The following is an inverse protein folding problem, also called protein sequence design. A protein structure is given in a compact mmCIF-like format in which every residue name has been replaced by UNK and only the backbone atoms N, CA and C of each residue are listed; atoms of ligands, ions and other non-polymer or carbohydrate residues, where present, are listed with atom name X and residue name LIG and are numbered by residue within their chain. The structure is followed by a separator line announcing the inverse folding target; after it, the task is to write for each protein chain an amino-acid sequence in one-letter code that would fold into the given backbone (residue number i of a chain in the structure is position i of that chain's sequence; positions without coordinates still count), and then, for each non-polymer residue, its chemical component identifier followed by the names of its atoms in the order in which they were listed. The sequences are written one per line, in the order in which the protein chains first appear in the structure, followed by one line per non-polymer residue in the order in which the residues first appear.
data_IF_111705849786
#
_entry.id   IF_111705849786
#
_cell.length_a   1.000
_cell.length_b   1.000
_cell.length_c   1.000
_cell.angle_alpha   90.00
_cell.angle_beta   90.00
_cell.angle_gamma   90.00
#
_symmetry.space_group_name_H-M   'P 1'
#
loop_
_entity.id
_entity.type
_entity.pdbx_description
1 polymer ?
#
# COMPACT_ATOMS: atom_id res chain seq x y z
N UNK A 1 17.74 10.89 74.15
CA UNK A 1 18.62 11.17 73.33
C UNK A 1 17.78 11.24 71.88
N UNK A 2 17.30 11.88 71.15
CA UNK A 2 17.87 13.53 71.05
C UNK A 2 18.74 13.28 70.05
N UNK A 3 18.12 13.77 68.79
CA UNK A 3 18.88 14.41 67.88
C UNK A 3 18.17 14.33 66.30
N UNK A 4 17.55 15.51 66.44
CA UNK A 4 17.68 16.70 65.65
C UNK A 4 18.14 16.73 64.07
N UNK A 5 17.48 17.08 63.27
CA UNK A 5 16.77 17.43 62.20
C UNK A 5 17.11 18.62 61.32
N UNK A 6 16.97 18.09 60.49
CA UNK A 6 17.84 18.91 58.83
C UNK A 6 16.43 19.29 57.84
N UNK A 7 15.36 20.62 58.12
CA UNK A 7 14.51 21.10 57.26
C UNK A 7 15.58 21.78 56.11
N UNK A 8 15.60 21.16 54.89
CA UNK A 8 15.88 22.07 53.77
C UNK A 8 14.96 22.74 53.24
N UNK A 9 15.06 23.65 53.28
CA UNK A 9 13.75 24.54 52.90
C UNK A 9 13.36 24.48 50.95
N UNK A 10 12.29 24.44 50.52
CA UNK A 10 12.24 24.64 49.04
C UNK A 10 12.26 25.82 48.98
N UNK A 11 12.87 26.37 47.58
CA UNK A 11 13.21 27.94 47.46
C UNK A 11 12.29 27.67 46.51
N UNK A 12 11.25 28.48 46.27
CA UNK A 12 10.03 28.79 45.40
C UNK A 12 10.88 30.08 44.32
N UNK A 13 11.35 29.49 43.15
CA UNK A 13 11.46 30.63 42.43
C UNK A 13 10.62 30.95 41.83
N UNK A 14 10.40 32.31 41.96
CA UNK A 14 9.25 33.30 41.07
C UNK A 14 9.48 33.50 39.68
N UNK A 15 8.06 33.35 39.30
CA UNK A 15 8.05 33.26 37.81
C UNK A 15 8.20 34.17 37.39
N UNK A 16 8.99 34.76 36.44
CA UNK A 16 9.36 36.09 35.66
C UNK A 16 7.80 36.51 35.35
N UNK A 17 7.86 38.19 34.82
CA UNK A 17 6.72 38.97 34.33
C UNK A 17 6.96 38.70 33.01
N UNK A 18 5.30 38.80 32.21
CA UNK A 18 5.22 38.14 31.53
C UNK A 18 5.62 39.01 30.07
N UNK A 19 6.17 38.87 29.37
CA UNK A 19 6.86 39.87 27.83
C UNK A 19 5.51 40.64 27.38
N UNK A 20 5.29 41.52 27.56
CA UNK A 20 4.64 42.72 26.62
C UNK A 20 4.61 42.58 25.11
N UNK A 21 3.80 41.94 24.40
CA UNK A 21 3.77 42.17 23.06
C UNK A 21 3.77 42.99 22.32
N UNK A 22 4.38 44.01 22.15
CA UNK A 22 4.27 45.57 21.59
C UNK A 22 3.62 45.09 20.37
N UNK A 23 1.83 46.02 20.05
CA UNK A 23 1.40 45.52 18.49
C UNK A 23 2.16 46.50 18.23
N UNK A 24 3.25 45.79 16.96
CA UNK A 24 3.40 46.82 15.84
C UNK A 24 3.02 46.43 14.72
N UNK A 25 2.03 46.30 13.91
CA UNK A 25 1.30 45.75 13.08
C UNK A 25 0.61 46.61 12.25
N UNK A 26 -0.44 47.31 13.42
CA UNK A 26 -1.48 48.03 12.29
C UNK A 26 -1.25 49.16 11.32
N UNK A 27 0.07 50.43 11.41
CA UNK A 27 0.19 50.82 10.26
C UNK A 27 0.74 50.78 9.02
N UNK A 28 1.36 49.60 8.69
CA UNK A 28 1.85 49.04 7.40
C UNK A 28 0.43 48.65 7.13
N UNK A 29 -0.51 48.03 7.25
CA UNK A 29 -1.60 47.46 6.63
C UNK A 29 -2.52 48.20 5.91
N UNK A 30 -2.83 49.72 7.22
CA UNK A 30 -3.67 51.14 6.69
C UNK A 30 -2.94 51.07 5.55
N UNK A 31 -1.75 51.55 5.03
CA UNK A 31 -0.52 52.00 4.58
C UNK A 31 -0.88 51.47 3.11
N UNK A 32 -0.64 49.69 2.75
CA UNK A 32 -0.64 49.04 1.82
C UNK A 32 -1.96 49.28 1.24
N UNK A 33 -3.47 49.93 1.92
CA UNK A 33 -4.75 49.44 1.23
C UNK A 33 -4.75 51.23 0.40
N UNK A 34 -4.42 52.04 1.52
CA UNK A 34 -4.41 53.27 0.81
C UNK A 34 -3.62 53.21 -0.47
N UNK A 35 -2.50 52.87 -0.55
CA UNK A 35 -1.51 52.94 -1.56
C UNK A 35 -2.41 52.40 -3.17
N UNK A 36 -3.12 51.35 -2.41
CA UNK A 36 -3.99 50.41 -3.67
C UNK A 36 -4.98 51.14 -4.11
N UNK A 37 -5.57 52.27 -3.52
CA UNK A 37 -6.79 53.13 -3.72
C UNK A 37 -6.34 53.85 -4.60
N UNK A 38 -5.13 54.63 -4.50
CA UNK A 38 -4.71 55.92 -4.82
C UNK A 38 -3.84 55.54 -6.36
N UNK A 39 -3.26 54.22 -6.55
CA UNK A 39 -3.15 53.52 -8.01
C UNK A 39 -3.77 53.36 -8.90
N UNK A 40 -5.60 52.90 -8.15
CA UNK A 40 -6.75 52.79 -8.87
C UNK A 40 -7.53 54.49 -9.47
N UNK A 41 -7.09 55.28 -8.61
CA UNK A 41 -7.78 56.76 -9.24
C UNK A 41 -6.82 57.21 -10.42
N UNK A 42 -5.44 57.08 -10.06
CA UNK A 42 -4.64 57.71 -10.95
C UNK A 42 -4.57 56.72 -12.53
N UNK A 43 -4.73 55.73 -12.65
CA UNK A 43 -4.52 55.02 -13.97
C UNK A 43 -6.15 55.26 -14.97
N UNK A 44 -6.85 55.92 -14.44
CA UNK A 44 -7.90 56.02 -15.12
C UNK A 44 -8.92 55.06 -15.71
N UNK A 45 -8.40 54.00 -15.29
CA UNK A 45 -9.42 52.73 -15.57
C UNK A 45 -10.79 52.77 -15.43
N UNK A 46 -11.71 53.42 -16.20
CA UNK A 46 -13.14 53.18 -16.25
C UNK A 46 -13.76 51.80 -15.58
N UNK A 47 -14.24 51.47 -15.12
CA UNK A 47 -14.81 50.50 -14.78
C UNK A 47 -16.19 49.43 -15.61
N UNK A 48 -15.91 50.17 -17.37
CA UNK A 48 -16.88 49.63 -18.34
C UNK A 48 -15.90 49.17 -18.85
N UNK A 49 -14.66 48.85 -18.87
CA UNK A 49 -13.93 48.07 -19.71
C UNK A 49 -14.18 47.15 -19.71
N UNK A 50 -14.80 46.57 -20.98
CA UNK A 50 -15.56 44.97 -21.42
C UNK A 50 -14.20 43.91 -21.54
N UNK A 51 -14.42 43.22 -20.64
CA UNK A 51 -13.77 41.86 -20.69
C UNK A 51 -14.72 40.67 -21.61
N UNK A 52 -14.17 40.43 -22.57
CA UNK A 52 -14.72 39.48 -23.33
C UNK A 52 -15.30 37.91 -22.59
N UNK A 53 -16.95 37.90 -22.26
CA UNK A 53 -16.98 37.08 -21.32
C UNK A 53 -16.52 35.70 -23.13
N UNK A 54 -15.27 35.08 -22.74
CA UNK A 54 -15.15 33.99 -23.39
C UNK A 54 -16.25 33.04 -22.72
N UNK A 55 -17.16 32.02 -23.36
CA UNK A 55 -18.13 31.56 -22.94
C UNK A 55 -17.41 30.30 -22.42
N UNK A 56 -17.33 30.05 -20.77
CA UNK A 56 -16.25 28.89 -20.30
C UNK A 56 -17.09 27.82 -20.76
N UNK A 57 -16.44 27.33 -21.74
CA UNK A 57 -17.20 25.31 -22.63
C UNK A 57 -17.20 24.80 -21.26
N UNK A 58 -18.22 24.76 -21.05
CA UNK A 58 -18.93 23.48 -19.79
C UNK A 58 -18.40 22.48 -20.53
N UNK A 59 -17.37 22.13 -20.24
CA UNK A 59 -17.11 20.58 -20.43
C UNK A 59 -17.90 19.23 -19.68
N UNK A 60 -19.16 19.14 -20.19
CA UNK A 60 -20.16 18.48 -19.89
C UNK A 60 -19.43 17.25 -19.25
N UNK A 61 -19.89 17.35 -17.91
CA UNK A 61 -19.13 15.89 -16.93
C UNK A 61 -19.85 14.71 -17.70
N UNK A 62 -19.02 13.60 -18.06
CA UNK A 62 -19.75 12.78 -18.53
C UNK A 62 -20.19 11.65 -17.47
N UNK A 63 -21.66 11.74 -17.68
CA UNK A 63 -22.66 11.04 -16.39
C UNK A 63 -21.98 10.25 -15.81
N UNK A 64 -21.70 10.68 -14.52
CA UNK A 64 -20.85 9.50 -13.65
C UNK A 64 -21.86 7.95 -13.88
N UNK A 65 -22.65 7.90 -13.72
CA UNK A 65 -23.45 6.42 -14.19
C UNK A 65 -22.29 5.63 -15.45
N UNK A 66 -21.99 6.16 -16.34
CA UNK A 66 -21.37 6.09 -17.37
C UNK A 66 -19.95 5.09 -17.02
N UNK A 67 -19.36 5.71 -16.12
CA UNK A 67 -18.16 5.52 -15.60
C UNK A 67 -18.11 3.88 -14.97
N UNK A 68 -19.07 4.02 -13.71
CA UNK A 68 -19.62 2.36 -13.45
C UNK A 68 -20.58 1.65 -14.20
N UNK A 69 -20.82 1.84 -15.31
CA UNK A 69 -21.39 0.90 -15.82
C UNK A 69 -19.75 0.35 -17.37
N UNK A 70 -19.02 1.16 -17.22
CA UNK A 70 -18.00 0.89 -17.99
C UNK A 70 -17.33 0.19 -17.06
N UNK A 71 -16.68 0.14 -15.75
CA UNK A 71 -16.16 -0.71 -15.04
C UNK A 71 -16.60 -1.86 -14.62
N UNK A 72 -18.11 -1.71 -14.47
CA UNK A 72 -18.97 -2.86 -14.87
C UNK A 72 -18.82 -3.88 -15.81
N UNK A 73 -19.07 -3.42 -17.08
CA UNK A 73 -18.44 -4.12 -18.19
C UNK A 73 -17.46 -4.66 -17.84
N UNK A 74 -16.91 -4.36 -17.95
CA UNK A 74 -15.04 -4.30 -17.41
C UNK A 74 -14.82 -5.97 -16.95
N UNK A 75 -15.51 -5.64 -15.14
CA UNK A 75 -15.27 -6.47 -14.64
C UNK A 75 -16.42 -8.32 -14.93
N UNK A 76 -17.51 -7.47 -15.79
CA UNK A 76 -18.29 -8.89 -16.48
C UNK A 76 -17.77 -9.42 -17.23
N UNK A 77 -16.46 -8.75 -18.56
CA UNK A 77 -15.67 -9.05 -19.97
C UNK A 77 -14.22 -8.88 -19.19
N UNK A 78 -14.10 -9.49 -18.37
CA UNK A 78 -12.93 -9.70 -17.93
C UNK A 78 -13.08 -11.41 -18.41
N UNK A 79 -12.09 -12.02 -19.61
CA UNK A 79 -11.67 -13.75 -19.70
C UNK A 79 -11.38 -14.08 -18.62
N UNK A 80 -11.99 -15.11 -17.94
CA UNK A 80 -11.15 -16.33 -17.41
C UNK A 80 -9.68 -16.58 -17.54
N UNK A 81 -9.14 -15.48 -16.96
CA UNK A 81 -7.17 -15.56 -17.07
C UNK A 81 -7.32 -17.14 -16.59
N UNK A 82 -7.06 -18.14 -17.28
CA UNK A 82 -6.18 -18.70 -16.59
C UNK A 82 -4.52 -19.22 -16.86
N UNK A 83 -4.02 -18.78 -15.88
CA UNK A 83 -2.94 -18.80 -15.11
C UNK A 83 -1.24 -19.40 -16.33
N UNK A 84 -1.66 -18.92 -17.51
CA UNK A 84 -0.41 -19.19 -18.27
C UNK A 84 0.69 -18.31 -18.15
N UNK A 85 1.57 -18.85 -17.66
CA UNK A 85 2.87 -17.77 -17.38
C UNK A 85 2.81 -16.98 -18.32
N UNK A 86 2.55 -14.98 -17.85
CA UNK A 86 2.57 -14.11 -18.89
C UNK A 86 3.88 -14.34 -19.90
N UNK A 87 3.68 -14.26 -21.35
CA UNK A 87 4.52 -14.12 -21.98
C UNK A 87 4.63 -12.64 -22.68
N UNK A 88 5.32 -12.03 -21.47
CA UNK A 88 5.07 -10.20 -22.29
C UNK A 88 5.86 -9.64 -23.53
N UNK A 89 6.68 -10.93 -23.89
CA UNK A 89 7.62 -10.58 -25.40
C UNK A 89 8.68 -10.29 -25.17
N UNK A 90 8.90 -9.65 -23.70
CA UNK A 90 9.93 -8.87 -23.07
C UNK A 90 11.56 -9.72 -21.96
N UNK A 91 10.82 -11.15 -22.56
CA UNK A 91 11.77 -12.20 -21.74
C UNK A 91 11.34 -12.47 -20.67
N UNK A 92 12.07 -14.03 -19.88
CA UNK A 92 11.70 -14.76 -19.18
C UNK A 92 11.54 -13.69 -17.69
N UNK A 93 12.71 -12.96 -17.37
CA UNK A 93 12.35 -12.21 -16.06
C UNK A 93 11.53 -10.61 -16.48
N UNK A 94 10.65 -10.26 -16.92
CA UNK A 94 10.12 -9.37 -17.02
C UNK A 94 8.58 -9.79 -17.33
N UNK A 95 8.63 -11.43 -17.60
CA UNK A 95 7.58 -12.24 -17.78
C UNK A 95 7.02 -12.90 -16.09
N UNK A 96 8.25 -13.45 -15.03
CA UNK A 96 8.20 -13.51 -13.87
C UNK A 96 7.73 -12.20 -13.14
N UNK A 97 8.54 -11.15 -13.38
CA UNK A 97 8.01 -9.89 -12.65
C UNK A 97 6.35 -9.38 -13.26
N UNK A 98 5.65 -9.44 -13.98
CA UNK A 98 4.03 -9.33 -14.07
C UNK A 98 4.12 -10.29 -13.73
N UNK A 99 4.02 -11.70 -13.80
CA UNK A 99 3.13 -12.66 -12.94
C UNK A 99 2.76 -12.02 -11.80
N UNK A 100 3.37 -11.70 -11.30
CA UNK A 100 3.02 -10.96 -9.80
C UNK A 100 1.67 -10.38 -9.43
N UNK A 101 1.81 -9.64 -10.78
CA UNK A 101 1.18 -8.39 -10.63
C UNK A 101 -0.34 -8.50 -11.10
N UNK A 102 -0.26 -10.00 -12.14
CA UNK A 102 -1.79 -10.18 -12.65
C UNK A 102 -2.40 -11.37 -12.10
N UNK A 103 -1.29 -11.89 -11.12
CA UNK A 103 -2.25 -13.32 -10.33
C UNK A 103 -2.71 -12.38 -9.33
N UNK A 104 -3.48 -12.65 -8.76
CA UNK A 104 -4.39 -11.86 -7.41
C UNK A 104 -4.40 -12.67 -6.45
N UNK A 105 -3.76 -14.11 -6.59
CA UNK A 105 -3.81 -15.45 -5.42
C UNK A 105 -2.45 -14.92 -4.70
N UNK A 106 -1.40 -14.40 -5.44
CA UNK A 106 -0.12 -14.36 -5.16
C UNK A 106 0.01 -12.92 -4.47
N UNK A 107 -0.26 -11.75 -5.46
CA UNK A 107 -0.50 -10.58 -4.87
C UNK A 107 -1.21 -10.10 -3.99
N UNK A 108 -2.19 -10.59 -3.45
CA UNK A 108 -3.48 -9.79 -2.51
C UNK A 108 -2.28 -10.67 -0.79
N UNK A 109 -2.10 -11.47 -0.66
CA UNK A 109 -1.49 -12.48 0.41
C UNK A 109 -0.13 -11.41 0.70
N UNK A 110 0.65 -11.00 -0.61
CA UNK A 110 1.86 -10.51 -0.60
C UNK A 110 1.42 -8.93 0.25
N UNK A 111 0.41 -8.19 -0.46
CA UNK A 111 -0.09 -6.61 -0.09
C UNK A 111 -0.51 -6.70 1.91
N UNK A 112 -0.76 -7.93 2.01
CA UNK A 112 -1.45 -8.47 3.25
C UNK A 112 -0.38 -8.13 4.23
N UNK A 113 0.37 -8.78 4.32
CA UNK A 113 1.78 -9.09 4.72
C UNK A 113 2.58 -7.98 5.00
N UNK A 114 2.94 -7.67 3.79
CA UNK A 114 3.47 -5.99 3.87
C UNK A 114 2.96 -5.28 4.19
N UNK A 115 1.64 -4.69 4.57
CA UNK A 115 1.03 -3.65 5.08
C UNK A 115 0.90 -4.09 6.62
N UNK A 116 0.54 -5.19 6.87
CA UNK A 116 0.62 -5.55 8.25
C UNK A 116 2.17 -5.39 9.21
N UNK A 117 2.95 -6.11 8.60
CA UNK A 117 4.78 -5.36 8.41
C UNK A 117 4.92 -3.94 8.94
N UNK A 118 4.38 -3.21 8.00
CA UNK A 118 4.97 -1.63 7.62
C UNK A 118 4.22 -1.32 9.13
N UNK A 119 3.07 -1.37 9.17
CA UNK A 119 2.60 -0.76 10.57
C UNK A 119 2.70 -1.13 12.01
N UNK A 120 3.95 -2.15 11.98
CA UNK A 120 4.13 -2.73 13.27
C UNK A 120 5.76 -2.03 13.21
N UNK A 121 6.19 -1.33 11.76
CA UNK A 121 7.19 -0.63 11.56
C UNK A 121 8.66 -1.71 11.09
N UNK A 122 10.04 -0.55 11.11
CA UNK A 122 10.58 -0.91 10.52
C UNK A 122 11.71 -1.94 10.83
N UNK A 123 11.29 -2.71 11.55
CA UNK A 123 12.19 -4.22 12.27
C UNK A 123 11.17 -4.96 11.12
N UNK A 124 9.76 -4.93 11.85
CA UNK A 124 8.91 -5.84 10.80
C UNK A 124 8.97 -5.80 9.03
N UNK A 125 8.87 -4.33 8.82
CA UNK A 125 8.62 -4.09 7.34
C UNK A 125 10.35 -4.73 6.90
N UNK A 126 11.38 -4.59 7.79
CA UNK A 126 13.20 -5.17 6.94
C UNK A 126 12.75 -6.69 6.86
N UNK A 127 12.35 -7.70 8.19
CA UNK A 127 11.89 -8.99 8.23
C UNK A 127 11.62 -9.58 7.06
N UNK A 128 9.87 -8.99 6.39
CA UNK A 128 9.38 -9.10 5.66
C UNK A 128 10.03 -8.90 4.52
N UNK A 129 10.69 -7.97 4.17
CA UNK A 129 11.08 -7.24 2.65
C UNK A 129 12.55 -9.00 2.66
N UNK A 130 12.83 -9.14 3.37
CA UNK A 130 14.38 -9.79 2.98
C UNK A 130 13.79 -11.47 3.24
N UNK A 131 13.01 -11.82 3.92
CA UNK A 131 12.48 -13.38 4.45
C UNK A 131 11.47 -13.38 3.09
N UNK A 132 10.50 -12.92 2.57
CA UNK A 132 9.74 -12.99 1.62
C UNK A 132 9.98 -13.75 0.54
N UNK A 133 10.86 -12.70 -0.19
CA UNK A 133 11.20 -12.80 -1.74
C UNK A 133 12.57 -14.06 -1.82
N UNK A 134 13.47 -14.28 -0.61
CA UNK A 134 14.44 -15.31 -0.64
C UNK A 134 13.46 -16.59 -0.93
N UNK A 135 12.49 -16.89 0.71
CA UNK A 135 11.41 -18.21 0.80
C UNK A 135 11.17 -18.38 -0.56
N UNK A 136 10.16 -17.03 -0.92
CA UNK A 136 9.86 -17.24 -2.76
C UNK A 136 10.95 -18.09 -3.80
N UNK A 137 12.03 -17.61 -3.45
CA UNK A 137 13.05 -18.29 -4.53
C UNK A 137 13.15 -19.72 -4.11
N UNK A 138 13.19 -19.56 -2.68
CA UNK A 138 14.01 -21.13 -2.40
C UNK A 138 12.29 -22.40 -2.77
N UNK A 139 11.36 -21.86 -2.59
CA UNK A 139 10.28 -22.49 -3.05
C UNK A 139 9.84 -22.71 -4.56
N UNK A 140 10.24 -21.41 -5.36
CA UNK A 140 10.74 -21.70 -6.90
C UNK A 140 11.43 -22.56 -7.18
N UNK A 141 12.80 -22.60 -6.75
CA UNK A 141 13.65 -23.13 -6.97
C UNK A 141 13.06 -25.17 -6.51
N UNK A 142 12.59 -25.73 -5.26
CA UNK A 142 12.12 -26.65 -5.10
C UNK A 142 11.09 -27.15 -6.19
N UNK A 143 10.13 -26.77 -6.26
CA UNK A 143 8.99 -26.10 -7.70
C UNK A 143 9.64 -26.28 -8.71
N UNK A 144 10.20 -26.02 -9.00
CA UNK A 144 11.08 -26.43 -10.68
C UNK A 144 11.18 -28.04 -10.80
N UNK A 145 11.18 -28.23 -9.54
CA UNK A 145 11.95 -29.61 -9.13
C UNK A 145 10.92 -30.64 -9.46
N UNK A 146 9.46 -30.73 -9.79
CA UNK A 146 8.53 -30.84 -9.43
C UNK A 146 8.02 -31.22 -10.74
N UNK A 147 7.14 -32.38 -10.78
CA UNK A 147 6.28 -32.86 -12.70
C UNK A 147 5.57 -33.80 -11.41
N UNK A 148 3.81 -33.75 -12.33
CA UNK A 148 3.49 -32.58 -12.86
C UNK A 148 3.23 -31.39 -12.06
N UNK A 149 2.52 -29.80 -12.68
CA UNK A 149 2.36 -28.77 -11.84
C UNK A 149 1.87 -28.95 -10.64
N UNK A 150 1.97 -28.21 -9.69
CA UNK A 150 0.99 -28.23 -8.83
C UNK A 150 0.02 -27.44 -8.37
N UNK A 151 -1.34 -27.44 -8.18
CA UNK A 151 -2.58 -26.32 -8.38
C UNK A 151 -2.81 -26.57 -6.98
N UNK A 152 -3.89 -25.58 -6.33
CA UNK A 152 -4.01 -25.43 -4.54
C UNK A 152 -4.73 -24.45 -4.71
N UNK A 153 -5.65 -24.39 -5.39
CA UNK A 153 -6.70 -22.94 -5.67
C UNK A 153 -7.27 -22.62 -4.32
N UNK A 154 -7.50 -23.75 -3.57
CA UNK A 154 -8.53 -24.24 -1.96
C UNK A 154 -7.53 -23.39 -1.48
N UNK A 155 -6.33 -23.88 -1.31
CA UNK A 155 -5.72 -23.29 -0.22
C UNK A 155 -4.65 -22.06 0.02
N UNK A 156 -4.58 -21.72 -1.43
CA UNK A 156 -4.01 -20.39 -2.18
C UNK A 156 -5.07 -19.46 -1.48
N UNK A 157 -6.43 -19.47 -1.87
CA UNK A 157 -7.46 -18.82 -1.17
C UNK A 157 -7.59 -18.63 0.45
N UNK A 158 -7.41 -19.35 1.24
CA UNK A 158 -7.59 -19.59 2.32
C UNK A 158 -6.86 -19.57 2.98
N UNK A 159 -5.37 -18.90 2.61
CA UNK A 159 -4.47 -18.34 2.69
C UNK A 159 -4.08 -17.21 2.84
N UNK A 160 -5.22 -16.23 1.74
CA UNK A 160 -5.14 -15.28 1.56
C UNK A 160 -6.14 -14.98 2.22
N UNK A 161 -7.11 -15.04 2.80
CA UNK A 161 -8.47 -15.41 3.92
C UNK A 161 -7.77 -14.97 5.22
N UNK A 162 -7.18 -15.90 5.44
CA UNK A 162 -5.98 -15.09 6.93
C UNK A 162 -5.30 -14.74 6.91
N UNK A 163 -5.03 -14.15 6.28
CA UNK A 163 -3.94 -13.02 6.54
C UNK A 163 -4.84 -12.11 5.85
N UNK A 164 -5.67 -12.01 4.82
CA UNK A 164 -6.63 -10.45 5.11
C UNK A 164 -7.33 -10.33 6.62
N UNK A 165 -8.01 -11.66 7.34
CA UNK A 165 -8.26 -11.47 8.62
C UNK A 165 -7.36 -11.06 10.04
N UNK A 166 -6.31 -11.21 9.66
CA UNK A 166 -5.03 -10.61 10.40
C UNK A 166 -4.84 -9.23 10.04
N UNK A 167 -4.85 -8.87 9.35
CA UNK A 167 -4.48 -7.46 8.88
C UNK A 167 -5.60 -6.57 9.60
N UNK A 168 -7.21 -7.39 8.94
CA UNK A 168 -8.05 -6.42 9.13
C UNK A 168 -8.32 -6.36 10.59
N UNK A 169 -8.42 -7.30 11.78
CA UNK A 169 -8.22 -7.33 12.74
C UNK A 169 -6.93 -6.44 13.71
N UNK A 170 -6.18 -6.58 12.72
CA UNK A 170 -4.71 -5.62 13.72
C UNK A 170 -4.04 -6.67 14.63
N UNK A 171 -4.25 -7.55 14.67
CA UNK A 171 -3.82 -8.77 15.34
C UNK A 171 -2.55 -8.14 15.90
N UNK A 172 -1.54 -8.00 17.07
CA UNK A 172 -0.48 -7.74 17.10
C UNK A 172 -0.03 -9.42 17.36
N UNK A 173 1.51 -9.57 16.34
CA UNK A 173 1.59 -10.79 16.38
C UNK A 173 3.54 -10.23 16.63
N UNK A 174 4.24 -11.26 17.47
CA UNK A 174 5.40 -10.52 17.89
C UNK A 174 6.40 -10.92 16.31
N UNK A 175 7.75 -10.41 16.28
CA UNK A 175 8.41 -10.45 15.18
C UNK A 175 8.52 -12.12 14.45
N UNK A 176 8.89 -12.84 15.69
CA UNK A 176 8.81 -13.99 14.94
C UNK A 176 7.76 -14.85 14.46
N UNK A 177 6.83 -14.92 14.47
CA UNK A 177 5.24 -14.90 14.11
C UNK A 177 5.21 -14.30 12.73
N UNK A 178 5.76 -13.19 12.70
CA UNK A 178 5.62 -12.51 11.09
C UNK A 178 6.77 -13.07 10.02
N UNK A 179 7.68 -13.11 10.98
CA UNK A 179 9.16 -13.76 10.26
C UNK A 179 8.35 -15.28 9.39
N UNK A 180 8.01 -16.20 10.61
CA UNK A 180 7.34 -17.50 10.13
C UNK A 180 6.06 -16.95 9.06
N UNK A 181 5.13 -16.45 9.12
CA UNK A 181 4.72 -15.85 7.95
C UNK A 181 4.99 -15.86 6.70
N UNK A 182 6.38 -15.06 6.61
CA UNK A 182 6.80 -14.62 5.42
C UNK A 182 7.30 -15.59 4.89
N UNK A 183 8.66 -17.00 5.55
CA UNK A 183 8.90 -17.72 4.98
C UNK A 183 7.94 -19.23 4.80
N UNK A 184 6.69 -19.33 5.77
CA UNK A 184 5.69 -20.18 5.15
C UNK A 184 4.98 -19.60 4.04
N UNK A 185 4.47 -18.07 3.42
CA UNK A 185 3.89 -17.69 2.85
C UNK A 185 4.90 -17.96 1.19
N UNK A 186 6.03 -17.65 1.71
CA UNK A 186 6.93 -17.25 0.50
C UNK A 186 7.22 -19.03 -0.23
N UNK A 187 7.84 -19.98 0.71
CA UNK A 187 7.99 -21.47 0.47
C UNK A 187 6.37 -21.70 -0.27
N UNK A 188 5.23 -21.47 0.18
CA UNK A 188 4.21 -22.18 -0.54
C UNK A 188 3.79 -21.74 -1.88
N UNK A 189 3.87 -20.21 -1.46
CA UNK A 189 3.18 -20.44 -3.56
C UNK A 189 4.55 -19.90 -3.92
N UNK A 190 5.81 -20.07 -3.71
CA UNK A 190 6.91 -20.39 -4.60
C UNK A 190 6.92 -21.57 -4.90
N UNK A 191 6.58 -22.48 -4.43
CA UNK A 191 6.65 -23.88 -4.60
C UNK A 191 5.67 -24.33 -5.79
N UNK A 192 4.61 -23.59 -5.62
CA UNK A 192 3.01 -23.32 -6.68
C UNK A 192 4.07 -22.52 -8.01
N UNK A 193 3.95 -21.65 -7.71
CA UNK A 193 4.86 -20.96 -9.31
C UNK A 193 5.90 -21.68 -9.87
N UNK A 194 6.75 -21.76 -8.72
CA UNK A 194 7.94 -22.86 -9.31
C UNK A 194 7.58 -24.39 -10.47
N UNK A 195 6.10 -24.90 -9.61
CA UNK A 195 5.74 -26.31 -10.49
C UNK A 195 5.66 -25.83 -11.87
N UNK A 196 4.81 -24.42 -11.79
CA UNK A 196 4.46 -24.16 -13.70
C UNK A 196 5.87 -23.21 -14.46
N UNK A 197 6.50 -23.30 -13.85
CA UNK A 197 7.71 -22.68 -14.61
C UNK A 197 8.21 -23.38 -15.53
N UNK A 198 9.26 -23.24 -17.14
CA UNK A 198 9.42 -23.49 -17.48
C UNK A 198 10.51 -24.70 -17.19
N UNK A 199 10.81 -25.77 -17.50
CA UNK A 199 11.82 -27.03 -16.94
C UNK A 199 12.90 -27.14 -18.09
N UNK A 200 12.80 -26.82 -19.15
CA UNK A 200 13.76 -26.78 -20.19
C UNK A 200 15.01 -25.69 -20.38
N UNK A 201 14.89 -25.14 -19.58
CA UNK A 201 15.82 -23.82 -19.94
C UNK A 201 15.91 -23.20 -18.56
N UNK A 202 17.11 -22.61 -18.42
CA UNK A 202 17.57 -21.29 -17.51
C UNK A 202 16.25 -20.38 -17.30
N UNK A 203 15.51 -20.28 -18.59
CA UNK A 203 14.17 -19.27 -18.36
C UNK A 203 13.45 -19.33 -17.18
N UNK A 204 13.26 -20.87 -16.58
CA UNK A 204 12.64 -20.45 -15.28
C UNK A 204 12.99 -20.03 -14.15
N UNK A 205 14.31 -20.13 -14.06
CA UNK A 205 15.25 -19.64 -13.00
C UNK A 205 14.70 -18.09 -13.04
N UNK A 206 15.07 -17.72 -14.22
CA UNK A 206 15.10 -16.22 -14.57
C UNK A 206 13.75 -15.88 -14.11
N UNK A 207 12.78 -16.28 -14.68
CA UNK A 207 11.61 -15.98 -14.15
C UNK A 207 11.33 -16.11 -12.35
N UNK A 208 11.80 -17.00 -12.12
CA UNK A 208 11.38 -16.73 -10.67
C UNK A 208 12.51 -15.64 -9.85
N UNK A 209 13.63 -15.31 -10.71
CA UNK A 209 14.41 -14.09 -10.21
C UNK A 209 13.41 -12.60 -10.21
N UNK A 210 12.68 -12.83 -11.70
CA UNK A 210 11.62 -11.33 -12.07
C UNK A 210 10.68 -11.36 -10.82
N UNK A 211 10.06 -12.39 -10.15
CA UNK A 211 8.81 -12.59 -9.78
C UNK A 211 9.58 -11.93 -8.08
N UNK A 212 10.42 -12.71 -7.94
CA UNK A 212 11.38 -12.45 -6.57
C UNK A 212 11.89 -10.81 -6.55
N UNK A 213 12.23 -9.93 -7.66
CA UNK A 213 12.12 -8.67 -7.67
C UNK A 213 11.15 -7.85 -7.95
N UNK A 214 10.23 -8.60 -8.09
CA UNK A 214 8.77 -7.96 -8.06
C UNK A 214 8.23 -8.11 -6.62
N UNK A 215 8.80 -9.19 -5.76
CA UNK A 215 8.30 -9.11 -4.37
C UNK A 215 8.69 -8.17 -3.60
N UNK A 216 10.35 -7.95 -3.64
CA UNK A 216 11.05 -7.32 -2.86
C UNK A 216 10.71 -5.47 -3.24
N UNK A 217 10.15 -4.93 -4.32
CA UNK A 217 9.69 -3.95 -4.77
C UNK A 217 8.21 -3.80 -4.21
N UNK A 218 7.28 -4.50 -4.72
CA UNK A 218 6.04 -4.37 -4.05
C UNK A 218 6.47 -4.48 -2.18
N UNK A 219 6.99 -5.36 -1.56
CA UNK A 219 7.34 -5.04 0.15
C UNK A 219 7.53 -3.81 0.54
N UNK A 220 8.72 -3.05 -0.40
CA UNK A 220 9.50 -2.47 0.48
C UNK A 220 8.33 -1.18 -0.20
N UNK A 221 7.58 -0.89 -1.00
CA UNK A 221 6.62 0.19 -1.68
C UNK A 221 6.06 0.38 -0.21
N UNK A 222 4.67 -0.85 -0.16
CA UNK A 222 4.10 -1.66 0.52
C UNK A 222 4.24 -1.06 2.04
N UNK A 223 5.10 -1.91 2.30
CA UNK A 223 5.32 -1.86 3.89
C UNK A 223 6.28 -0.45 4.49
N UNK A 224 6.82 0.57 3.64
CA UNK A 224 7.29 1.31 3.56
C UNK A 224 6.60 2.88 3.73
N UNK A 225 5.60 2.62 2.72
CA UNK A 225 4.21 3.72 3.01
C UNK A 225 3.35 3.77 4.62
N UNK A 226 3.45 1.96 4.17
CA UNK A 226 2.52 2.08 6.04
C UNK A 226 3.23 2.45 7.11
N UNK A 227 5.12 1.91 7.35
CA UNK A 227 5.38 2.62 8.25
C UNK A 227 5.43 4.43 8.30
N UNK A 228 5.10 4.34 7.33
CA UNK A 228 5.40 6.19 7.23
C UNK A 228 4.39 7.14 7.52
N UNK A 229 3.16 5.99 7.81
CA UNK A 229 1.66 6.53 7.99
C UNK A 229 1.79 6.37 9.53
N UNK A 230 2.07 8.06 9.79
CA UNK A 230 2.27 8.36 11.67
C UNK A 230 0.33 9.13 12.19
N UNK A 231 -0.39 8.83 10.86
CA UNK A 231 -2.03 9.38 11.40
C UNK A 231 -2.77 8.57 11.79
N UNK A 232 -4.09 8.83 12.70
CA UNK A 232 -4.70 7.15 13.05
C UNK A 232 -5.75 6.40 11.89
N UNK A 233 -6.40 7.80 10.96
CA UNK A 233 -7.14 7.41 9.93
C UNK A 233 -6.44 6.17 8.97
N UNK A 234 -5.20 6.45 8.68
CA UNK A 234 -3.89 5.61 8.20
C UNK A 234 -4.25 4.26 8.61
N UNK A 235 -4.11 3.51 9.95
CA UNK A 235 -4.24 2.08 10.64
C UNK A 235 -5.70 2.07 10.21
N UNK A 236 -6.74 2.89 10.14
CA UNK A 236 -8.55 2.27 9.47
C UNK A 236 -8.34 1.75 8.17
N UNK A 237 -7.43 2.76 7.53
CA UNK A 237 -7.42 2.33 5.94
C UNK A 237 -7.12 1.41 5.43
N UNK A 238 -5.52 1.14 6.31
CA UNK A 238 -5.70 -0.53 6.19
C UNK A 238 -5.72 -1.38 6.51
N UNK A 239 -6.56 -1.54 8.01
CA UNK A 239 -7.73 -2.61 7.97
C UNK A 239 -9.08 -2.83 7.24
N UNK A 240 -9.42 -1.57 6.65
CA UNK A 240 -10.28 -1.53 5.46
C UNK A 240 -9.63 -2.48 4.45
N UNK A 241 -8.62 -2.07 3.73
CA UNK A 241 -7.64 -3.05 2.93
C UNK A 241 -7.66 -4.70 2.73
N UNK A 242 -7.64 -4.93 4.58
CA UNK A 242 -7.94 -6.09 5.02
C UNK A 242 -9.10 -7.07 4.79
N UNK A 243 -9.78 -6.16 4.93
CA UNK A 243 -11.50 -6.71 4.78
C UNK A 243 -11.81 -6.75 2.96
N UNK A 244 -11.43 -6.14 2.42
CA UNK A 244 -11.46 -6.20 1.11
C UNK A 244 -10.73 -7.45 0.42
N UNK A 245 -9.91 -7.07 1.08
CA UNK A 245 -9.15 -8.88 0.85
C UNK A 245 -9.47 -10.31 1.33
N UNK A 246 -10.22 -10.25 2.60
CA UNK A 246 -11.40 -11.55 3.12
C UNK A 246 -12.11 -11.06 1.88
N UNK A 247 -12.75 -10.23 1.44
CA UNK A 247 -13.84 -10.50 0.56
C UNK A 247 -13.94 -10.59 -1.07
N UNK A 248 -12.14 -9.76 -0.99
CA UNK A 248 -12.13 -11.07 -2.55
C UNK A 248 -11.98 -12.68 -2.19
N UNK A 249 -10.78 -12.81 -1.09
CA UNK A 249 -10.84 -14.06 -1.34
C UNK A 249 -12.20 -15.30 -1.20
N UNK A 250 -12.99 -14.81 -0.51
CA UNK A 250 -14.49 -15.55 -0.20
C UNK A 250 -14.98 -15.78 -1.90
N UNK A 251 -15.00 -14.83 -2.53
CA UNK A 251 -15.23 -14.24 -3.53
C UNK A 251 -14.74 -15.86 -4.79
N UNK A 252 -13.32 -15.72 -4.27
CA UNK A 252 -12.41 -16.85 -5.25
C UNK A 252 -12.58 -18.26 -4.77
N UNK A 253 -12.55 -18.76 -3.63
CA UNK A 253 -13.25 -19.71 -3.17
C UNK A 253 -14.66 -19.96 -3.64
N UNK A 254 -15.67 -19.03 -3.53
CA UNK A 254 -17.13 -19.37 -3.96
C UNK A 254 -16.76 -20.09 -5.49
N UNK A 255 -15.82 -19.31 -6.19
CA UNK A 255 -15.30 -19.65 -7.40
C UNK A 255 -14.63 -20.94 -8.10
N UNK A 256 -13.59 -21.06 -6.88
CA UNK A 256 -13.32 -22.46 -7.03
C UNK A 256 -13.79 -23.87 -7.03
N UNK A 257 -14.76 -23.51 -6.03
CA UNK A 257 -15.35 -24.33 -5.79
C UNK A 257 -16.62 -24.81 -6.92
N UNK A 258 -17.05 -24.29 -7.87
CA UNK A 258 -17.96 -24.04 -8.70
C UNK A 258 -17.59 -24.58 -10.10
N UNK A 259 -15.87 -24.58 -10.39
CA UNK A 259 -15.46 -25.15 -11.54
C UNK A 259 -14.92 -26.88 -11.39
N UNK A 260 -15.33 -27.31 -11.09
CA UNK A 260 -14.73 -29.39 -11.15
C UNK A 260 -13.71 -28.61 -12.31
N UNK A 261 -12.19 -29.00 -11.19
CA UNK A 261 -10.96 -29.22 -12.04
C UNK A 261 -11.21 -30.34 -13.20
#
# INVERSE_FOLDING_TARGET
MEGDFGRTGVRTRRLGKPIAYRRLGGSAFAKRHQLRRDLLVTTGVSKSGLIPKTPIRRYAEPPTRLWWLALAITLIAAPSAHAHLMNTGFGPFNDGLMNLFVTPEDLLPVIALALMAGLRGPRFARTVLFALPVAWLVGSAAGLLLAPPITLPVAETIVTIALGVLLATDHPLPLAAVACLAILLGLFHGIINGSELPKTSSSGQISAAGVAAALFVAVSLLAGQAASMRVRWARVAVRVAGSWIVAIGLLMLGWSMRVPG
#
